data_IF_914507070016
#
_entry.id   IF_914507070016
#
_cell.length_a   1.000
_cell.length_b   1.000
_cell.length_c   1.000
_cell.angle_alpha   90.00
_cell.angle_beta   90.00
_cell.angle_gamma   90.00
#
_symmetry.space_group_name_H-M   'P 1'
#
loop_
_entity.id
_entity.type
_entity.pdbx_description
1 polymer ?
#
# COMPACT_ATOMS: atom_id res chain seq x y z
N UNK A 1 -14.71 -7.84 -23.41
CA UNK A 1 -12.90 -8.04 -22.83
C UNK A 1 -12.16 -8.21 -21.61
N UNK A 2 -11.61 -9.47 -21.53
CA UNK A 2 -10.70 -9.35 -20.36
C UNK A 2 -9.54 -8.47 -20.54
N UNK A 3 -9.91 -7.81 -19.59
CA UNK A 3 -8.84 -6.47 -18.63
C UNK A 3 -7.84 -7.51 -17.67
N UNK A 4 -6.81 -7.55 -18.62
CA UNK A 4 -5.17 -8.14 -17.75
C UNK A 4 -5.15 -7.12 -17.00
N UNK A 5 -5.47 -7.33 -15.87
CA UNK A 5 -5.30 -6.68 -14.70
C UNK A 5 -3.50 -7.02 -13.96
N UNK A 6 -2.82 -6.18 -13.60
CA UNK A 6 -1.63 -6.26 -12.99
C UNK A 6 -2.24 -6.11 -11.62
N UNK A 7 -1.20 -6.71 -10.94
CA UNK A 7 -1.34 -6.62 -8.88
C UNK A 7 -0.16 -6.61 -8.88
N UNK A 8 0.12 -5.00 -8.40
CA UNK A 8 1.32 -4.75 -7.28
C UNK A 8 1.30 -6.03 -5.84
N UNK A 9 2.44 -6.49 -5.72
CA UNK A 9 2.47 -7.56 -4.37
C UNK A 9 3.28 -6.65 -3.55
N UNK A 10 3.55 -5.76 -3.18
CA UNK A 10 4.73 -5.08 -1.97
C UNK A 10 4.59 -5.83 -1.06
N UNK A 11 6.24 -6.53 -0.53
CA UNK A 11 6.73 -6.77 0.35
C UNK A 11 7.35 -5.34 0.85
N UNK A 12 7.78 -4.94 2.27
CA UNK A 12 8.06 -4.14 2.92
C UNK A 12 9.60 -3.73 2.27
N UNK A 13 10.33 -4.87 1.80
CA UNK A 13 11.40 -4.78 1.56
C UNK A 13 11.67 -4.69 -0.23
N UNK A 14 10.87 -5.25 -0.70
CA UNK A 14 11.08 -5.42 -2.18
C UNK A 14 9.46 -5.74 -3.05
N UNK A 15 9.61 -4.92 -4.14
CA UNK A 15 8.21 -5.12 -5.48
C UNK A 15 8.52 -6.29 -5.74
N UNK A 16 7.21 -6.83 -6.09
CA UNK A 16 6.64 -8.31 -6.80
C UNK A 16 5.69 -7.89 -7.55
N UNK A 17 5.26 -8.28 -9.14
CA UNK A 17 4.63 -8.10 -10.10
C UNK A 17 3.65 -9.42 -10.53
N UNK A 18 2.22 -9.46 -9.66
CA UNK A 18 1.72 -10.20 -10.35
C UNK A 18 0.74 -10.14 -11.98
N UNK A 19 0.92 -10.99 -12.80
CA UNK A 19 -0.07 -11.11 -13.87
C UNK A 19 -0.39 -12.53 -14.35
N UNK A 20 -1.64 -12.05 -14.70
CA UNK A 20 -2.03 -13.63 -15.35
C UNK A 20 -2.05 -13.75 -17.18
N UNK A 21 -1.79 -12.48 -17.37
CA UNK A 21 -1.00 -12.33 -18.90
C UNK A 21 -0.29 -13.56 -19.19
N UNK A 22 -0.06 -14.12 -20.33
CA UNK A 22 0.60 -14.97 -21.02
C UNK A 22 2.07 -14.19 -21.91
N UNK A 23 1.86 -12.70 -22.02
CA UNK A 23 3.32 -11.98 -22.66
C UNK A 23 3.26 -10.64 -22.02
N UNK A 24 2.96 -11.09 -20.78
CA UNK A 24 3.50 -9.70 -19.52
C UNK A 24 4.69 -9.68 -19.96
N UNK A 25 5.90 -10.53 -19.80
CA UNK A 25 7.20 -10.01 -20.11
C UNK A 25 7.93 -9.44 -20.26
N UNK A 26 7.60 -9.02 -21.88
CA UNK A 26 8.13 -7.41 -22.86
C UNK A 26 7.22 -6.45 -22.40
N UNK A 27 6.26 -6.58 -21.27
CA UNK A 27 5.71 -5.04 -20.89
C UNK A 27 6.27 -4.89 -19.47
N UNK A 28 6.23 -5.65 -18.98
CA UNK A 28 7.01 -5.93 -17.69
C UNK A 28 8.58 -5.28 -17.47
N UNK A 29 9.71 -5.93 -18.92
CA UNK A 29 11.19 -5.11 -18.78
C UNK A 29 10.90 -3.79 -19.63
N UNK A 30 9.65 -3.22 -20.65
CA UNK A 30 9.40 -1.85 -21.14
C UNK A 30 9.50 -1.40 -19.79
N UNK A 31 8.56 -1.25 -18.81
CA UNK A 31 7.91 -0.97 -17.66
C UNK A 31 9.08 -0.66 -16.34
N UNK A 32 9.56 -1.70 -16.18
CA UNK A 32 10.87 -1.74 -15.26
C UNK A 32 12.07 -1.48 -15.47
N UNK A 33 12.53 -0.56 -16.30
CA UNK A 33 13.82 0.43 -16.70
C UNK A 33 14.71 0.32 -15.58
N UNK A 34 14.36 0.62 -14.35
CA UNK A 34 15.36 1.06 -12.77
C UNK A 34 15.50 -0.18 -12.16
N UNK A 35 14.42 -1.38 -12.85
CA UNK A 35 15.02 -2.82 -12.34
C UNK A 35 14.40 -2.99 -11.21
N UNK A 36 13.45 -2.44 -10.33
CA UNK A 36 12.76 -2.13 -8.81
C UNK A 36 12.03 -3.93 -8.78
N UNK A 37 11.54 -4.33 -9.97
CA UNK A 37 10.44 -5.23 -9.50
C UNK A 37 11.96 -6.33 -9.50
N UNK A 38 11.41 -7.12 -8.32
CA UNK A 38 12.65 -8.25 -7.74
C UNK A 38 11.88 -9.93 -8.47
N UNK A 39 10.45 -10.00 -8.50
CA UNK A 39 10.14 -11.10 -8.92
C UNK A 39 8.89 -11.02 -9.52
N UNK A 40 8.72 -11.89 -10.57
CA UNK A 40 7.25 -11.74 -11.20
C UNK A 40 6.43 -13.16 -10.85
N UNK A 41 5.80 -13.18 -10.40
CA UNK A 41 4.54 -14.06 -10.26
C UNK A 41 3.41 -13.86 -10.99
N UNK A 42 2.66 -15.24 -11.32
CA UNK A 42 2.40 -15.72 -12.90
C UNK A 42 0.96 -16.61 -11.99
N UNK A 43 -0.21 -17.03 -12.69
CA UNK A 43 -0.72 -18.51 -12.37
C UNK A 43 -0.41 -19.63 -11.71
N UNK A 44 0.66 -19.44 -12.10
CA UNK A 44 1.25 -21.15 -10.97
C UNK A 44 1.62 -20.45 -9.43
N UNK A 45 2.00 -19.04 -9.19
CA UNK A 45 1.83 -18.88 -7.98
C UNK A 45 0.85 -18.56 -7.34
N UNK A 46 -0.85 -18.46 -7.60
CA UNK A 46 -1.77 -18.58 -7.00
C UNK A 46 -2.17 -20.31 -6.15
N UNK A 47 -3.49 -19.96 -4.95
CA UNK A 47 -3.83 -21.09 -4.93
C UNK A 47 -5.37 -21.49 -5.50
N UNK A 48 -4.83 -22.47 -6.01
CA UNK A 48 -6.52 -22.81 -6.59
C UNK A 48 -7.32 -23.70 -5.81
N UNK A 49 -8.77 -23.01 -5.68
CA UNK A 49 -9.98 -23.43 -4.63
C UNK A 49 -11.41 -22.70 -5.48
N UNK A 50 -12.09 -23.89 -5.20
CA UNK A 50 -13.61 -23.73 -5.57
C UNK A 50 -13.86 -23.38 -6.89
N UNK A 51 -12.71 -23.17 -7.81
CA UNK A 51 -12.71 -23.18 -9.03
C UNK A 51 -12.61 -22.12 -9.65
N UNK A 52 -11.35 -21.21 -8.46
CA UNK A 52 -11.05 -19.88 -8.86
C UNK A 52 -9.32 -20.14 -8.27
N UNK A 53 -8.70 -18.98 -8.87
CA UNK A 53 -7.39 -18.69 -8.49
C UNK A 53 -7.48 -17.85 -7.17
N UNK A 54 -6.82 -17.79 -6.00
CA UNK A 54 -6.88 -17.07 -5.32
C UNK A 54 -4.59 -16.36 -4.92
N UNK A 55 -4.61 -15.15 -5.33
CA UNK A 55 -3.26 -14.47 -4.76
C UNK A 55 -3.03 -15.09 -3.32
N UNK A 56 -2.45 -15.88 -3.03
CA UNK A 56 -2.31 -15.94 -1.63
C UNK A 56 -0.34 -16.61 -1.49
N UNK A 57 0.37 -15.88 -1.26
CA UNK A 57 2.01 -15.44 -1.02
C UNK A 57 1.89 -16.21 0.59
N UNK A 58 1.43 -16.61 1.46
CA UNK A 58 1.77 -17.06 3.03
C UNK A 58 2.69 -17.83 2.95
N UNK A 59 2.53 -18.92 1.51
CA UNK A 59 3.69 -20.33 1.31
C UNK A 59 5.26 -20.28 0.78
N UNK A 60 5.32 -18.50 1.16
CA UNK A 60 6.56 -18.96 0.48
C UNK A 60 7.57 -17.77 0.83
N UNK A 61 8.11 -18.14 2.27
CA UNK A 61 9.15 -17.57 2.99
C UNK A 61 9.27 -16.52 3.41
N UNK A 62 7.88 -15.92 3.49
CA UNK A 62 7.39 -13.88 3.55
C UNK A 62 6.14 -13.91 4.63
N UNK A 63 6.39 -12.86 5.40
CA UNK A 63 5.35 -13.16 6.53
C UNK A 63 3.98 -12.27 6.00
N UNK A 64 3.34 -12.74 6.40
CA UNK A 64 1.87 -12.59 5.78
C UNK A 64 1.88 -11.07 6.04
N UNK A 65 2.04 -11.22 7.72
CA UNK A 65 1.55 -8.82 7.69
C UNK A 65 2.30 -7.78 7.11
N UNK A 66 3.47 -8.77 6.58
CA UNK A 66 4.01 -7.74 5.38
C UNK A 66 3.82 -7.64 3.97
N UNK A 67 2.79 -8.03 3.74
CA UNK A 67 2.11 -8.19 2.30
C UNK A 67 0.97 -7.17 1.93
N UNK A 68 1.75 -6.36 1.18
CA UNK A 68 0.56 -5.64 0.90
C UNK A 68 -0.05 -5.58 -0.83
N UNK A 69 -0.93 -5.92 -1.15
CA UNK A 69 -1.66 -6.21 -2.42
C UNK A 69 -2.56 -5.08 -3.15
N UNK A 70 -1.86 -4.19 -4.14
CA UNK A 70 -2.34 -3.30 -4.93
C UNK A 70 -3.34 -3.44 -6.60
N UNK A 71 -4.19 -3.62 -6.56
CA UNK A 71 -4.89 -3.64 -7.98
C UNK A 71 -6.41 -3.24 -7.99
N UNK A 72 -7.24 -3.22 -9.11
CA UNK A 72 -8.24 -2.68 -8.97
C UNK A 72 -9.27 -3.66 -8.91
N UNK A 73 -9.07 -4.90 -8.42
CA UNK A 73 -9.79 -6.50 -8.16
C UNK A 73 -9.07 -6.94 -7.09
N UNK A 74 -8.71 -6.45 -6.22
CA UNK A 74 -7.95 -7.03 -5.47
C UNK A 74 -8.75 -7.91 -4.10
N UNK A 75 -10.00 -7.28 -3.96
CA UNK A 75 -11.05 -8.20 -2.82
C UNK A 75 -11.62 -9.63 -3.34
N UNK A 76 -11.66 -10.00 -4.78
CA UNK A 76 -12.02 -10.81 -5.82
C UNK A 76 -11.04 -11.70 -5.50
N UNK A 77 -9.74 -11.40 -5.31
CA UNK A 77 -8.88 -12.56 -6.20
C UNK A 77 -7.40 -12.79 -5.28
N UNK A 78 -7.72 -11.87 -3.53
CA UNK A 78 -6.49 -12.14 -2.89
C UNK A 78 -7.67 -13.06 -1.27
N UNK A 79 -6.85 -13.96 -0.88
CA UNK A 79 -7.22 -14.60 0.25
C UNK A 79 -6.62 -13.41 1.71
N UNK A 80 -5.74 -13.25 1.79
CA UNK A 80 -5.69 -12.27 2.84
C UNK A 80 -6.52 -10.54 2.45
N UNK A 81 -7.85 -10.58 2.68
CA UNK A 81 -8.34 -9.18 2.15
C UNK A 81 -7.89 -8.42 2.92
N UNK A 82 -7.29 -8.05 4.35
CA UNK A 82 -6.76 -6.83 5.03
C UNK A 82 -5.70 -6.61 4.73
N UNK A 83 -5.14 -7.60 3.54
CA UNK A 83 -3.65 -6.69 3.29
C UNK A 83 -4.31 -6.07 1.62
N UNK A 84 -5.18 -5.97 1.08
CA UNK A 84 -5.28 -5.61 0.31
C UNK A 84 -5.95 -3.74 0.27
N UNK A 85 -4.98 -3.19 -1.13
CA UNK A 85 -5.73 -1.81 -0.92
C UNK A 85 -6.10 -1.51 -2.27
N UNK A 86 -7.34 -1.94 -2.69
CA UNK A 86 -8.11 -2.01 -3.83
C UNK A 86 -8.07 -0.48 -4.65
N UNK A 87 -7.78 -0.23 -5.12
CA UNK A 87 -7.20 1.01 -6.38
C UNK A 87 -8.79 1.50 -7.38
N UNK A 88 -8.73 2.09 -7.94
CA UNK A 88 -9.60 2.29 -9.28
C UNK A 88 -9.36 1.63 -10.56
N UNK A 89 -9.57 0.81 -10.84
CA UNK A 89 -9.06 0.36 -12.21
C UNK A 89 -8.76 1.12 -13.53
N UNK A 90 -7.14 1.18 -14.15
CA UNK A 90 -6.80 2.44 -14.69
C UNK A 90 -7.90 2.16 -16.20
N UNK A 91 -8.28 3.67 -16.67
CA UNK A 91 -8.89 3.22 -18.11
C UNK A 91 -8.58 4.10 -18.90
N UNK A 92 -6.99 4.28 -18.97
CA UNK A 92 -6.03 5.08 -19.88
C UNK A 92 -6.46 6.52 -19.48
N UNK A 93 -6.87 7.18 -18.18
CA UNK A 93 -6.34 8.46 -17.85
C UNK A 93 -5.36 8.93 -17.52
N UNK A 94 -5.35 9.55 -18.35
CA UNK A 94 -3.91 10.83 -18.63
C UNK A 94 -3.49 11.52 -17.05
N UNK A 95 -4.44 11.54 -16.77
CA UNK A 95 -4.47 12.62 -15.32
C UNK A 95 -4.64 11.47 -14.00
N UNK A 96 -4.66 10.24 -14.00
CA UNK A 96 -4.83 9.08 -13.01
C UNK A 96 -3.74 9.74 -12.55
N UNK A 97 -3.71 9.96 -10.91
CA UNK A 97 -2.14 9.95 -10.27
C UNK A 97 -2.68 9.37 -8.98
N UNK A 98 -3.36 8.20 -9.27
CA UNK A 98 -3.72 7.10 -8.00
C UNK A 98 -2.40 6.60 -7.12
N UNK A 99 -1.67 5.85 -8.03
CA UNK A 99 -0.21 5.14 -7.49
C UNK A 99 0.51 6.19 -6.85
N UNK A 100 0.65 7.31 -7.65
CA UNK A 100 1.85 8.71 -7.23
C UNK A 100 1.05 8.89 -5.60
N UNK A 101 -0.03 9.21 -5.50
CA UNK A 101 -0.84 9.57 -3.96
C UNK A 101 -0.98 8.19 -2.86
N UNK A 102 -0.70 7.37 -3.27
CA UNK A 102 -0.15 6.24 -2.23
C UNK A 102 1.40 6.32 -2.01
N UNK A 103 2.38 6.81 -2.45
CA UNK A 103 2.97 6.92 -2.33
C UNK A 103 3.71 7.66 -0.73
N UNK A 104 3.59 7.86 -0.35
CA UNK A 104 3.50 8.69 0.88
C UNK A 104 3.55 7.67 1.81
N UNK A 105 2.25 7.28 1.72
CA UNK A 105 1.74 6.22 2.50
C UNK A 105 3.03 4.52 2.60
N UNK A 106 3.09 4.07 1.75
CA UNK A 106 4.33 3.21 1.09
C UNK A 106 5.55 3.75 1.61
N UNK A 107 5.88 4.64 1.22
CA UNK A 107 7.09 4.78 2.39
C UNK A 107 6.71 5.03 3.82
N UNK A 108 5.91 5.40 3.97
CA UNK A 108 5.64 5.55 5.89
C UNK A 108 5.99 3.82 5.96
N UNK A 109 5.35 3.17 5.64
CA UNK A 109 5.03 1.91 5.53
C UNK A 109 6.29 0.82 5.83
N UNK A 110 6.53 1.17 4.46
CA UNK A 110 8.64 0.47 4.13
C UNK A 110 9.33 1.35 5.66
N UNK A 111 9.55 2.30 5.76
CA UNK A 111 10.36 2.80 7.04
C UNK A 111 9.97 2.67 7.98
N UNK A 112 8.92 2.19 8.84
CA UNK A 112 8.03 2.22 9.52
C UNK A 112 7.55 0.93 9.83
N UNK A 113 8.40 -0.58 9.68
CA UNK A 113 7.11 -1.34 9.11
C UNK A 113 6.65 -2.01 10.28
N UNK A 114 5.33 -2.31 10.24
CA UNK A 114 4.39 -2.53 11.24
C UNK A 114 4.57 -3.84 11.76
N UNK A 115 4.22 -4.57 12.90
CA UNK A 115 4.12 -6.12 13.15
C UNK A 115 3.90 -6.62 12.55
N UNK A 116 1.94 -5.80 11.97
CA UNK A 116 0.91 -6.37 11.06
C UNK A 116 -0.13 -5.29 10.51
N UNK A 117 0.35 -5.52 8.70
CA UNK A 117 -0.10 -4.48 7.77
C UNK A 117 -1.42 -4.44 8.02
N UNK A 118 -2.20 -5.33 8.22
CA UNK A 118 -4.07 -5.51 8.20
C UNK A 118 -4.67 -4.76 8.85
N UNK A 119 -3.42 -4.83 10.13
CA UNK A 119 -4.58 -4.15 11.07
C UNK A 119 -4.05 -2.05 10.85
N UNK A 120 -2.90 -1.80 10.13
CA UNK A 120 -3.01 -0.55 9.64
C UNK A 120 -4.01 0.30 8.43
N UNK A 121 -4.09 -1.11 8.00
CA UNK A 121 -4.71 -0.66 7.03
C UNK A 121 -6.76 -0.64 7.23
N UNK A 122 -6.58 -1.40 8.08
CA UNK A 122 -8.28 -1.34 8.93
C UNK A 122 -8.58 -0.10 9.36
N UNK A 123 -7.57 1.10 9.52
CA UNK A 123 -8.05 1.85 10.15
C UNK A 123 -8.06 3.10 9.01
N UNK A 124 -7.80 2.71 7.20
CA UNK A 124 -8.47 3.71 6.78
C UNK A 124 -9.46 2.41 5.72
N UNK A 125 -10.19 1.62 6.43
CA UNK A 125 -11.40 1.32 6.02
C UNK A 125 -12.62 1.83 4.99
N UNK A 126 -13.11 1.50 4.07
CA UNK A 126 -14.08 2.77 3.62
C UNK A 126 -13.44 4.42 3.28
N UNK A 127 -11.91 4.54 3.62
CA UNK A 127 -11.44 5.63 2.50
C UNK A 127 -10.40 5.60 1.79
N UNK A 128 -10.14 7.08 1.19
CA UNK A 128 -8.89 6.82 0.52
C UNK A 128 -8.12 7.62 1.21
N UNK A 129 -6.97 6.01 1.01
CA UNK A 129 -6.02 6.29 1.77
C UNK A 129 -4.72 7.43 1.62
N UNK A 130 -4.07 7.87 0.36
CA UNK A 130 -3.72 8.96 0.31
C UNK A 130 -4.20 10.25 1.04
N UNK A 131 -5.00 10.36 0.88
CA UNK A 131 -5.93 12.01 1.32
C UNK A 131 -6.04 11.93 2.97
N UNK A 132 -6.37 10.69 3.64
CA UNK A 132 -6.62 10.60 5.07
C UNK A 132 -5.19 10.50 5.54
N UNK A 133 -4.17 9.79 5.22
CA UNK A 133 -2.74 9.60 5.64
C UNK A 133 -1.86 11.04 5.64
N UNK A 134 -2.18 11.52 4.36
CA UNK A 134 -2.02 13.41 4.30
C UNK A 134 -3.08 14.17 5.40
N UNK A 135 -3.85 13.88 5.91
CA UNK A 135 -4.65 14.79 6.61
C UNK A 135 -4.43 14.22 8.18
N UNK A 136 -3.93 12.96 8.24
CA UNK A 136 -3.68 12.65 10.00
C UNK A 136 -2.42 13.08 10.30
N UNK A 137 -1.22 12.79 9.13
CA UNK A 137 -0.30 13.19 9.40
C UNK A 137 0.01 15.00 9.93
N UNK A 138 -0.62 15.61 9.05
CA UNK A 138 -0.61 17.16 9.32
C UNK A 138 -1.52 17.45 10.70
N UNK A 139 -2.42 16.85 10.78
CA UNK A 139 -3.28 16.98 12.13
C UNK A 139 -2.13 16.88 13.46
N UNK A 140 -1.59 15.53 12.96
CA UNK A 140 -0.77 15.14 14.24
C UNK A 140 1.06 16.09 14.44
N UNK A 141 1.61 16.71 13.25
CA UNK A 141 2.16 17.63 13.78
C UNK A 141 1.74 19.07 14.49
N UNK A 142 0.12 19.45 13.87
CA UNK A 142 -0.73 20.45 14.09
C UNK A 142 -0.77 19.99 15.91
N UNK A 143 -1.24 19.19 16.68
CA UNK A 143 -1.31 19.03 17.62
C UNK A 143 0.05 18.62 18.53
N UNK A 144 1.20 18.22 18.43
CA UNK A 144 2.20 18.76 18.62
C UNK A 144 3.06 20.12 18.72
N UNK A 145 2.63 20.55 17.60
CA UNK A 145 2.91 21.90 17.93
C UNK A 145 2.28 22.77 19.22
N UNK A 146 0.85 22.78 18.55
CA UNK A 146 0.04 23.30 20.29
C UNK A 146 0.63 23.06 21.40
N UNK A 147 0.58 21.20 21.45
CA UNK A 147 1.12 20.88 23.47
C UNK A 147 2.86 21.33 23.32
N UNK A 148 3.65 21.69 22.05
CA UNK A 148 4.75 22.30 22.53
C UNK A 148 4.40 24.23 22.99
N UNK A 149 3.45 25.01 21.91
CA UNK A 149 3.23 25.69 22.28
C UNK A 149 2.47 26.10 23.87
N UNK A 150 1.67 25.19 23.82
CA UNK A 150 1.06 25.60 25.55
C UNK A 150 2.31 25.07 26.97
N UNK A 151 3.51 24.42 26.28
CA UNK A 151 4.40 24.39 27.08
C UNK A 151 4.79 25.86 27.76
N UNK A 152 5.76 26.17 26.24
CA UNK A 152 6.00 27.23 25.97
C UNK A 152 5.50 28.54 26.87
N UNK A 153 4.36 28.64 26.71
CA UNK A 153 3.36 29.61 27.33
C UNK A 153 3.18 29.50 28.77
N UNK A 154 3.30 28.18 29.19
CA UNK A 154 3.28 27.90 30.97
C UNK A 154 4.58 28.05 31.24
N UNK A 155 5.47 27.53 30.70
CA UNK A 155 6.74 28.35 31.13
C UNK A 155 7.24 29.54 31.66
N UNK A 156 6.81 30.61 30.42
CA UNK A 156 7.35 31.93 30.29
C UNK A 156 6.20 32.75 31.19
N UNK A 157 5.38 32.02 31.43
CA UNK A 157 4.18 32.83 32.70
C UNK A 157 4.54 32.30 33.70
N UNK A 158 5.56 31.33 34.00
CA UNK A 158 6.00 31.03 35.37
C UNK A 158 7.45 32.45 35.58
N UNK A 159 7.99 32.45 34.31
CA UNK A 159 9.19 33.61 34.39
C UNK A 159 8.71 34.64 34.74
N UNK A 160 7.27 35.13 34.45
CA UNK A 160 6.70 36.40 34.53
C UNK A 160 6.31 36.90 36.11
N UNK A 161 5.65 35.87 36.88
CA UNK A 161 5.38 35.95 38.06
C UNK A 161 6.27 35.30 39.25
N UNK A 162 7.36 35.82 38.91
CA UNK A 162 8.42 34.97 40.30
C UNK A 162 10.13 36.17 39.97
#
# INVERSE_FOLDING_TARGET
>A
MEQHAFTLVLNLNETLVYSDWKYVDPVVERLDGEQCIRCRLSRSATKYQDGKHYRDHSGHDRNPGKLIYISGHTLELCLQQENCVQIKPWKLEVDDTTLLDLIPFLEFVATRPPRDIGSVLASYEGKYIPKEFIKSSRDYQRNKIIFLLSCLIILDARDTFF
#
